data_IF_526064647377
#
_entry.id   IF_526064647377
#
_cell.length_a   1.000
_cell.length_b   1.000
_cell.length_c   1.000
_cell.angle_alpha   90.00
_cell.angle_beta   90.00
_cell.angle_gamma   90.00
#
_symmetry.space_group_name_H-M   'P 1'
#
loop_
_entity.id
_entity.type
_entity.pdbx_description
1 polymer ?
#
# COMPACT_ATOMS: atom_id res chain seq x y z
N UNK A 1 2.69 8.64 -13.72
CA UNK A 1 4.02 9.13 -12.80
C UNK A 1 4.13 10.22 -12.24
N UNK A 2 3.74 11.44 -13.56
CA UNK A 2 4.23 12.85 -13.30
C UNK A 2 3.10 13.45 -12.84
N UNK A 3 1.71 13.21 -12.39
CA UNK A 3 0.52 13.54 -12.00
C UNK A 3 1.03 12.89 -10.34
N UNK A 4 1.49 11.69 -10.43
CA UNK A 4 1.59 11.16 -8.69
C UNK A 4 2.41 12.34 -7.87
N UNK A 5 3.87 12.58 -8.49
CA UNK A 5 4.82 13.09 -7.99
C UNK A 5 4.43 15.10 -7.73
N UNK A 6 3.64 15.42 -8.45
CA UNK A 6 2.81 16.67 -8.14
C UNK A 6 1.66 17.17 -6.84
N UNK A 7 1.39 15.52 -6.81
CA UNK A 7 0.40 15.21 -5.53
C UNK A 7 0.88 15.24 -4.06
N UNK A 8 2.57 14.87 -4.15
CA UNK A 8 2.56 14.05 -2.84
C UNK A 8 3.30 14.75 -2.22
N UNK A 9 4.47 15.96 -2.69
CA UNK A 9 5.24 16.85 -1.31
C UNK A 9 5.39 18.05 -1.97
N UNK A 10 4.81 19.05 -1.44
CA UNK A 10 5.06 20.38 -1.61
C UNK A 10 4.41 21.82 -1.78
N UNK A 11 3.33 21.48 -2.80
CA UNK A 11 2.34 22.14 -3.28
C UNK A 11 1.18 22.26 -2.23
N UNK A 12 0.72 21.61 -1.57
CA UNK A 12 -0.31 21.79 -0.45
C UNK A 12 0.01 22.37 0.47
N UNK A 13 1.19 22.95 0.87
CA UNK A 13 1.69 23.59 1.92
C UNK A 13 1.88 25.26 1.64
N UNK A 14 2.02 25.70 0.53
CA UNK A 14 1.87 27.42 0.27
C UNK A 14 0.53 27.55 0.88
N UNK A 15 -0.56 27.39 0.71
CA UNK A 15 -1.52 27.87 1.25
C UNK A 15 -1.85 27.99 2.74
N UNK A 16 -1.19 26.63 2.92
CA UNK A 16 -1.91 26.02 4.78
C UNK A 16 -1.76 26.91 5.86
N UNK A 17 -2.87 27.60 6.05
CA UNK A 17 -2.96 28.91 7.44
C UNK A 17 -2.21 28.68 8.27
N UNK A 18 -2.82 27.16 8.73
CA UNK A 18 -1.99 26.74 10.24
C UNK A 18 -0.44 27.00 10.04
N UNK A 19 0.58 26.04 9.12
CA UNK A 19 1.99 26.49 8.86
C UNK A 19 2.26 27.44 8.80
N UNK A 20 1.62 28.65 8.53
CA UNK A 20 1.86 30.20 8.89
C UNK A 20 1.45 30.58 10.49
N UNK A 21 0.57 30.31 11.27
CA UNK A 21 0.23 30.38 12.16
C UNK A 21 1.61 29.78 13.22
N UNK A 22 1.70 28.78 12.97
CA UNK A 22 2.61 27.64 14.19
C UNK A 22 3.82 28.61 13.56
N UNK A 23 4.36 28.95 12.63
CA UNK A 23 5.56 29.85 12.35
C UNK A 23 5.57 31.29 12.92
N UNK A 24 4.42 31.72 12.94
CA UNK A 24 4.14 32.78 13.60
C UNK A 24 4.44 33.09 15.25
N UNK A 25 3.51 31.45 15.74
CA UNK A 25 3.94 31.51 17.03
C UNK A 25 5.48 30.98 17.70
N UNK A 26 6.41 30.25 16.68
CA UNK A 26 7.77 29.94 16.93
C UNK A 26 8.49 31.37 16.74
N UNK A 27 8.04 32.66 15.89
CA UNK A 27 8.82 33.67 15.87
C UNK A 27 8.66 34.38 17.05
N UNK A 28 7.28 34.80 17.72
CA UNK A 28 7.09 35.44 19.01
C UNK A 28 7.32 34.41 20.54
N UNK A 29 7.43 33.39 20.44
CA UNK A 29 8.20 32.66 21.31
C UNK A 29 9.79 32.87 21.57
N UNK A 30 10.12 33.13 20.43
CA UNK A 30 11.57 33.33 20.01
C UNK A 30 12.02 34.94 20.09
N UNK A 31 11.23 35.67 19.89
CA UNK A 31 11.69 37.16 20.27
C UNK A 31 11.42 37.40 21.74
N UNK A 32 10.39 36.68 22.38
CA UNK A 32 9.88 37.06 23.96
C UNK A 32 11.03 36.32 24.55
N UNK A 33 11.53 35.25 24.32
CA UNK A 33 13.27 34.88 24.98
C UNK A 33 14.08 35.24 24.34
N UNK A 34 14.11 36.54 23.27
CA UNK A 34 15.43 37.09 22.85
C UNK A 34 14.93 38.85 24.22
N UNK A 35 14.08 39.37 24.68
CA UNK A 35 13.68 39.97 25.31
C UNK A 35 14.16 40.18 26.69
N UNK A 36 13.49 38.51 26.64
CA UNK A 36 13.94 38.06 28.50
C UNK A 36 15.52 37.72 28.55
N UNK A 37 16.10 37.70 27.70
CA UNK A 37 17.92 37.60 27.67
C UNK A 37 18.29 38.89 27.46
N UNK A 38 17.85 39.70 26.69
CA UNK A 38 18.65 41.15 26.68
C UNK A 38 17.66 41.57 28.07
N UNK A 39 17.13 41.60 29.06
CA UNK A 39 16.41 42.03 29.63
C UNK A 39 17.12 41.80 31.10
N UNK A 40 17.53 40.25 30.98
CA UNK A 40 18.20 39.63 32.13
C UNK A 40 19.67 40.29 32.19
N UNK A 41 20.54 40.51 30.91
CA UNK A 41 21.78 41.10 30.65
C UNK A 41 21.88 42.51 31.01
N UNK A 42 20.71 43.39 31.25
CA UNK A 42 20.85 44.57 31.72
C UNK A 42 21.03 44.76 33.46
N UNK A 43 20.05 43.93 33.80
CA UNK A 43 20.44 43.96 35.18
C UNK A 43 21.03 43.67 35.87
N UNK A 44 22.21 43.05 35.69
CA UNK A 44 23.02 41.88 36.20
C UNK A 44 24.34 43.14 36.55
N UNK A 45 24.20 43.64 37.83
CA UNK A 45 25.57 43.64 38.67
C UNK A 45 26.66 42.13 38.67
N UNK A 46 27.70 42.18 39.02
CA UNK A 46 28.75 40.60 39.15
C UNK A 46 27.81 39.52 39.53
N UNK A 47 27.28 39.37 40.66
CA UNK A 47 26.25 38.17 40.91
C UNK A 47 25.54 38.19 40.10
N UNK A 48 24.77 38.81 39.67
CA UNK A 48 23.57 38.64 38.77
C UNK A 48 23.42 37.86 37.31
N UNK A 49 24.81 38.03 37.32
CA UNK A 49 25.38 37.35 35.77
C UNK A 49 25.56 35.98 35.59
N UNK A 50 25.94 35.90 36.45
CA UNK A 50 26.54 33.96 36.73
C UNK A 50 24.99 33.14 36.82
N UNK A 51 24.20 34.03 38.37
CA UNK A 51 22.60 33.26 37.79
C UNK A 51 22.43 33.16 36.80
N UNK A 52 21.58 33.82 35.94
CA UNK A 52 21.32 34.61 34.48
C UNK A 52 21.87 33.20 33.63
N UNK A 53 23.64 32.90 33.56
CA UNK A 53 24.17 31.94 32.88
C UNK A 53 23.94 30.61 33.26
N UNK A 54 23.54 30.14 34.72
CA UNK A 54 23.40 29.04 34.85
C UNK A 54 21.88 28.70 34.33
N UNK A 55 20.63 28.94 35.05
CA UNK A 55 19.60 29.29 34.17
C UNK A 55 19.61 29.04 32.89
N UNK A 56 19.96 29.99 32.05
CA UNK A 56 20.28 29.38 30.59
C UNK A 56 21.07 27.90 30.18
N UNK A 57 22.02 28.13 31.09
CA UNK A 57 22.63 26.39 31.00
C UNK A 57 21.70 25.19 31.26
N UNK A 58 20.88 25.77 32.25
CA UNK A 58 19.94 24.51 32.61
C UNK A 58 18.71 24.43 31.62
N UNK A 59 18.15 25.51 30.92
CA UNK A 59 17.18 25.42 30.30
C UNK A 59 17.80 25.05 29.11
N UNK A 60 18.94 25.12 28.37
CA UNK A 60 19.86 24.20 27.44
C UNK A 60 19.71 22.89 27.27
N UNK A 61 20.16 22.52 28.80
CA UNK A 61 20.52 21.10 29.22
C UNK A 61 18.79 20.51 28.66
N UNK A 62 17.93 20.91 29.46
CA UNK A 62 16.47 20.36 29.80
C UNK A 62 16.44 20.29 28.24
N UNK A 63 16.10 21.35 27.22
CA UNK A 63 16.11 21.17 25.52
C UNK A 63 16.81 19.94 24.93
N UNK A 64 18.02 19.94 25.08
CA UNK A 64 19.20 18.84 24.50
C UNK A 64 18.65 17.53 25.24
N UNK A 65 18.23 17.43 26.70
CA UNK A 65 17.74 16.06 27.28
C UNK A 65 16.14 15.50 26.55
N UNK A 66 15.19 16.60 26.27
CA UNK A 66 14.19 16.77 25.61
C UNK A 66 14.12 15.90 24.49
N UNK A 67 15.28 16.70 23.59
CA UNK A 67 15.33 16.15 22.39
C UNK A 67 15.92 15.00 22.07
N UNK A 68 17.24 14.68 22.64
CA UNK A 68 17.40 13.19 22.76
C UNK A 68 16.21 12.19 23.09
N UNK A 69 15.88 12.38 24.21
CA UNK A 69 14.53 11.69 24.42
C UNK A 69 13.59 11.53 23.44
N UNK A 70 13.13 12.24 22.39
CA UNK A 70 12.39 12.52 21.11
C UNK A 70 13.00 11.59 20.01
N UNK A 71 14.21 11.86 19.77
CA UNK A 71 15.24 11.23 19.29
C UNK A 71 15.27 9.74 19.22
N UNK A 72 15.15 9.18 20.32
CA UNK A 72 15.18 8.05 20.86
C UNK A 72 14.18 7.47 20.61
N UNK A 73 12.84 7.96 20.83
CA UNK A 73 11.26 7.71 20.36
C UNK A 73 11.66 7.44 18.54
N UNK A 74 11.67 8.63 18.28
CA UNK A 74 11.61 8.83 16.46
C UNK A 74 12.43 7.27 16.12
N UNK A 75 13.89 6.85 16.28
CA UNK A 75 14.48 5.43 16.37
C UNK A 75 13.69 4.57 16.44
N UNK A 76 13.20 4.23 17.64
CA UNK A 76 12.43 3.30 18.00
C UNK A 76 11.45 2.96 16.86
N UNK A 77 10.67 4.09 16.47
CA UNK A 77 9.73 3.62 16.04
C UNK A 77 10.07 3.59 14.35
N UNK A 78 11.17 4.38 13.95
CA UNK A 78 12.02 3.94 12.63
C UNK A 78 12.15 2.33 12.59
N UNK A 79 12.53 1.62 13.41
CA UNK A 79 13.29 0.31 13.72
C UNK A 79 12.14 -0.47 13.31
N UNK A 80 10.92 -0.20 14.16
CA UNK A 80 9.57 -1.04 14.57
C UNK A 80 9.12 -0.88 12.65
N UNK A 81 9.38 0.10 12.04
CA UNK A 81 8.40 -0.08 10.79
C UNK A 81 9.14 -0.48 9.70
N UNK A 82 10.51 -0.07 9.98
CA UNK A 82 11.94 -0.79 8.92
C UNK A 82 11.45 -2.55 8.89
N UNK A 83 10.85 -2.68 10.37
CA UNK A 83 11.02 -4.69 10.55
C UNK A 83 9.73 -4.83 10.22
N UNK A 84 8.51 -4.30 10.49
CA UNK A 84 7.04 -4.31 10.19
C UNK A 84 7.57 -4.70 8.30
N UNK A 85 7.54 -3.56 7.72
CA UNK A 85 7.99 -3.64 6.42
C UNK A 85 8.68 -4.61 5.57
N UNK A 86 9.62 -5.11 6.37
CA UNK A 86 10.49 -6.22 6.22
C UNK A 86 9.73 -7.81 6.27
N UNK A 87 8.94 -7.60 7.25
CA UNK A 87 7.84 -8.95 7.10
C UNK A 87 6.57 -8.91 6.19
N UNK A 88 6.37 -7.85 6.23
CA UNK A 88 4.70 -7.61 4.93
C UNK A 88 5.34 -8.20 3.69
N UNK A 89 6.63 -7.63 3.18
CA UNK A 89 7.53 -8.56 1.81
C UNK A 89 7.86 -9.71 2.27
N UNK A 90 8.31 -10.17 3.45
CA UNK A 90 8.40 -11.70 3.16
C UNK A 90 6.83 -12.19 3.08
N UNK A 91 5.85 -12.12 3.79
CA UNK A 91 4.51 -12.51 3.84
C UNK A 91 3.90 -12.89 2.08
N UNK A 92 4.23 -11.58 1.56
CA UNK A 92 3.95 -10.87 0.21
C UNK A 92 4.65 -12.28 -0.77
N UNK A 93 5.84 -12.06 -0.71
CA UNK A 93 6.31 -12.97 -1.50
C UNK A 93 6.31 -14.76 -1.04
N UNK A 94 5.87 -14.91 0.14
CA UNK A 94 5.74 -16.76 0.49
C UNK A 94 4.01 -16.97 -0.48
N UNK A 95 2.89 -15.66 -0.11
CA UNK A 95 1.87 -15.77 -0.69
C UNK A 95 1.84 -15.51 -2.04
N UNK A 96 2.98 -14.70 -2.92
CA UNK A 96 2.87 -15.45 -4.75
C UNK A 96 3.35 -16.40 -4.92
N UNK A 97 4.47 -17.40 -3.76
CA UNK A 97 5.04 -18.62 -4.47
C UNK A 97 3.84 -19.60 -4.77
N UNK A 98 2.90 -19.28 -3.52
CA UNK A 98 1.76 -20.08 -3.23
C UNK A 98 1.15 -19.82 -4.24
N UNK A 99 0.47 -18.41 -4.65
CA UNK A 99 -0.39 -18.58 -5.85
C UNK A 99 0.20 -19.08 -6.85
N UNK A 100 1.30 -18.47 -7.64
CA UNK A 100 1.86 -19.59 -8.70
C UNK A 100 1.53 -21.01 -8.65
N UNK A 101 2.36 -21.13 -7.22
CA UNK A 101 1.66 -22.75 -7.46
C UNK A 101 0.16 -23.12 -7.78
N UNK A 102 -0.18 -23.07 -7.38
CA UNK A 102 -1.99 -22.80 -7.61
C UNK A 102 -2.05 -22.39 -9.08
N UNK A 103 -1.81 -21.70 -9.67
CA UNK A 103 -2.08 -21.22 -11.17
C UNK A 103 -1.48 -22.65 -11.71
N UNK A 104 0.02 -22.98 -11.50
CA UNK A 104 0.31 -24.22 -12.17
C UNK A 104 -0.33 -25.49 -12.08
N UNK A 105 -0.96 -25.59 -11.01
CA UNK A 105 -1.54 -27.16 -10.49
C UNK A 105 -3.51 -26.90 -11.51
N UNK A 106 -3.87 -25.69 -11.52
CA UNK A 106 -5.02 -25.55 -12.45
C UNK A 106 -4.63 -25.61 -13.76
N UNK A 107 -3.97 -24.82 -14.47
CA UNK A 107 -3.22 -25.02 -15.75
C UNK A 107 -2.85 -26.28 -16.13
N UNK A 108 -2.40 -27.07 -15.52
CA UNK A 108 -2.26 -28.62 -15.88
C UNK A 108 -3.64 -29.36 -15.63
N UNK A 109 -4.65 -29.02 -14.53
CA UNK A 109 -5.61 -29.88 -14.59
C UNK A 109 -6.70 -29.61 -15.90
N UNK A 110 -6.29 -28.39 -15.91
CA UNK A 110 -7.18 -27.37 -17.36
C UNK A 110 -6.69 -28.19 -18.45
N UNK A 111 -5.50 -28.66 -18.76
CA UNK A 111 -4.59 -29.34 -19.55
C UNK A 111 -5.20 -30.81 -20.30
N UNK A 112 -4.94 -31.28 -18.58
CA UNK A 112 -5.97 -33.04 -18.66
C UNK A 112 -7.14 -32.92 -18.99
N UNK A 113 -8.06 -32.27 -18.44
CA UNK A 113 -9.48 -31.82 -18.80
C UNK A 113 -9.68 -31.54 -20.84
N UNK A 114 -9.19 -30.94 -20.93
CA UNK A 114 -8.85 -30.55 -22.17
C UNK A 114 -8.51 -31.90 -23.47
N UNK A 115 -7.46 -32.59 -23.22
CA UNK A 115 -6.66 -33.78 -23.20
C UNK A 115 -7.70 -34.96 -23.62
N UNK A 116 -8.75 -34.95 -22.27
CA UNK A 116 -9.67 -36.08 -22.10
C UNK A 116 -11.14 -35.70 -22.85
N UNK A 117 -11.06 -34.39 -22.92
CA UNK A 117 -12.27 -33.79 -23.45
C UNK A 117 -11.94 -34.36 -25.38
N UNK A 118 -10.46 -33.99 -25.76
CA UNK A 118 -10.24 -34.23 -27.04
C UNK A 118 -10.33 -36.10 -27.66
N UNK A 119 -10.27 -36.52 -26.54
CA UNK A 119 -10.47 -38.32 -26.51
C UNK A 119 -11.75 -38.20 -26.98
N UNK A 120 -12.46 -37.77 -25.68
CA UNK A 120 -13.53 -38.45 -25.63
C UNK A 120 -14.70 -37.98 -26.87
N UNK A 121 -14.94 -36.83 -27.39
CA UNK A 121 -15.15 -35.95 -28.74
C UNK A 121 -15.54 -37.43 -30.11
N UNK A 122 -14.14 -37.65 -30.32
CA UNK A 122 -13.73 -38.62 -31.02
C UNK A 122 -15.04 -40.09 -30.78
N UNK A 123 -15.86 -39.96 -29.56
CA UNK A 123 -16.20 -41.43 -29.34
C UNK A 123 -17.69 -40.49 -29.64
N UNK A 124 -17.77 -39.34 -30.12
CA UNK A 124 -19.58 -39.09 -30.16
C UNK A 124 -19.85 -39.19 -31.30
N UNK A 125 -21.06 -39.82 -31.51
CA UNK A 125 -21.81 -39.75 -32.91
C UNK A 125 -21.96 -38.86 -33.79
N UNK A 126 -21.78 -38.64 -34.85
CA UNK A 126 -21.43 -37.67 -35.19
C UNK A 126 -22.73 -36.42 -35.87
N UNK A 127 -23.67 -37.12 -35.71
CA UNK A 127 -25.40 -36.64 -36.02
C UNK A 127 -25.79 -35.61 -34.60
N UNK A 128 -24.60 -36.08 -33.78
CA UNK A 128 -24.70 -34.91 -32.57
C UNK A 128 -23.90 -33.62 -32.72
N UNK A 129 -24.78 -32.60 -31.97
CA UNK A 129 -24.22 -31.12 -31.75
C UNK A 129 -23.00 -31.16 -31.04
N UNK A 130 -22.86 -32.14 -30.14
CA UNK A 130 -21.81 -32.40 -29.10
C UNK A 130 -20.32 -32.83 -29.90
N UNK A 131 -20.35 -33.51 -31.53
CA UNK A 131 -19.61 -33.88 -32.47
C UNK A 131 -18.67 -32.89 -32.55
N UNK A 132 -19.22 -31.35 -32.90
CA UNK A 132 -18.51 -30.44 -32.97
C UNK A 132 -18.10 -29.40 -31.61
N UNK A 133 -17.43 -29.82 -30.63
CA UNK A 133 -17.06 -28.89 -29.29
C UNK A 133 -17.01 -27.54 -29.85
N UNK A 134 -16.22 -27.00 -31.08
CA UNK A 134 -15.63 -25.64 -31.39
C UNK A 134 -17.52 -24.92 -31.13
N UNK A 135 -18.42 -25.04 -32.52
CA UNK A 135 -19.16 -24.73 -31.96
C UNK A 135 -20.01 -24.74 -30.96
N UNK A 136 -19.92 -25.59 -29.96
CA UNK A 136 -20.84 -25.57 -28.45
C UNK A 136 -20.39 -24.48 -28.09
N UNK A 137 -18.77 -24.44 -27.70
CA UNK A 137 -17.81 -23.36 -26.60
C UNK A 137 -18.55 -21.76 -27.38
N UNK A 138 -18.98 -21.65 -29.12
CA UNK A 138 -19.29 -20.17 -29.37
C UNK A 138 -20.67 -20.04 -29.11
N UNK A 139 -21.58 -20.99 -28.93
CA UNK A 139 -22.73 -21.20 -28.41
C UNK A 139 -23.14 -20.90 -26.53
N UNK A 140 -21.87 -21.37 -26.48
CA UNK A 140 -21.89 -21.27 -24.39
C UNK A 140 -21.43 -20.13 -23.89
N UNK A 141 -22.40 -19.73 -22.72
CA UNK A 141 -22.57 -18.26 -22.62
C UNK A 141 -22.27 -18.27 -20.53
N UNK A 142 -20.93 -17.68 -20.36
CA UNK A 142 -20.85 -17.31 -18.95
C UNK A 142 -22.24 -16.57 -17.87
N UNK A 143 -23.09 -17.32 -17.21
CA UNK A 143 -23.61 -16.84 -16.45
C UNK A 143 -23.32 -16.41 -15.09
N UNK A 144 -22.88 -15.39 -14.54
CA UNK A 144 -22.23 -14.54 -13.79
C UNK A 144 -23.35 -14.85 -12.69
N UNK A 145 -24.96 -14.87 -12.69
CA UNK A 145 -25.38 -15.25 -11.31
C UNK A 145 -25.69 -16.78 -11.05
N UNK A 146 -25.50 -17.78 -11.43
CA UNK A 146 -25.28 -19.05 -11.44
C UNK A 146 -23.61 -19.44 -10.93
N UNK A 147 -22.48 -18.76 -11.42
CA UNK A 147 -21.24 -19.22 -11.62
C UNK A 147 -20.76 -20.08 -12.45
N UNK A 148 -21.93 -20.16 -13.61
CA UNK A 148 -21.52 -21.64 -14.67
C UNK A 148 -21.64 -21.22 -16.00
N UNK A 149 -20.88 -21.85 -17.16
CA UNK A 149 -21.42 -22.04 -18.30
C UNK A 149 -22.76 -22.55 -18.67
N UNK A 150 -23.95 -21.73 -19.16
CA UNK A 150 -24.99 -22.30 -19.90
C UNK A 150 -24.33 -22.53 -21.53
N UNK A 151 -24.49 -24.44 -21.48
CA UNK A 151 -24.26 -25.22 -22.36
C UNK A 151 -25.61 -25.53 -23.29
N UNK A 152 -25.74 -25.55 -24.73
CA UNK A 152 -26.84 -25.95 -25.13
C UNK A 152 -26.97 -27.32 -24.57
N UNK A 153 -28.18 -28.18 -25.16
CA UNK A 153 -28.52 -29.40 -24.65
C UNK A 153 -28.21 -30.23 -25.88
N UNK A 154 -28.02 -31.79 -25.75
CA UNK A 154 -27.32 -32.59 -26.74
C UNK A 154 -28.70 -32.62 -27.17
N UNK A 155 -28.50 -32.41 -28.93
CA UNK A 155 -29.55 -32.91 -30.32
C UNK A 155 -28.84 -33.53 -30.94
N UNK A 156 -29.88 -34.39 -31.74
CA UNK A 156 -29.21 -35.61 -32.82
C UNK A 156 -30.21 -34.94 -33.81
N UNK A 157 -29.80 -34.28 -34.85
CA UNK A 157 -29.56 -34.04 -35.87
C UNK A 157 -30.00 -35.24 -36.76
N UNK A 158 -31.12 -35.66 -37.00
CA UNK A 158 -31.62 -36.42 -38.38
C UNK A 158 -31.72 -36.21 -39.57
N UNK A 159 -30.38 -36.33 -40.54
CA UNK A 159 -30.22 -36.44 -41.60
C UNK A 159 -30.78 -37.38 -43.03
N UNK A 160 -32.25 -36.51 -43.32
CA UNK A 160 -32.61 -37.24 -44.33
C UNK A 160 -31.53 -37.39 -45.45
N UNK A 161 -31.45 -38.21 -46.00
CA UNK A 161 -30.97 -38.44 -47.42
C UNK A 161 -31.56 -37.77 -48.56
N UNK A 162 -31.64 -36.72 -49.25
CA UNK A 162 -32.65 -36.27 -50.39
C UNK A 162 -32.88 -37.48 -51.52
#
# INVERSE_FOLDING_TARGET
LQMLELQVVGGEQAKNKDLKEKLKRRKRFADERRTQLVAALQQSDEDGSDWVLLNVYDSIQEEVRAKSKLLEKMQKKLRAAETEIKDLQSEFELEKIDYLGTIRRLERDRMLSQQLLDRAQSLIRRDCNYSNLEKMRHESIWDEESGCWKIPEPVIQKTHLP
#
